data_IF_027210672599
#
_entry.id   IF_027210672599
#
_cell.length_a   1.000
_cell.length_b   1.000
_cell.length_c   1.000
_cell.angle_alpha   90.00
_cell.angle_beta   90.00
_cell.angle_gamma   90.00
#
_symmetry.space_group_name_H-M   'P 1'
#
loop_
_entity.id
_entity.type
_entity.pdbx_description
1 polymer ?
#
# COMPACT_ATOMS: atom_id res chain seq x y z
N UNK A 1 25.73 -14.92 -0.94
CA UNK A 1 24.56 -14.84 -1.48
C UNK A 1 23.15 -13.53 -1.54
N UNK A 2 23.20 -13.11 -2.87
CA UNK A 2 21.61 -11.67 -2.56
C UNK A 2 20.43 -12.06 -2.19
N UNK A 3 20.38 -11.66 -1.21
CA UNK A 3 18.36 -12.29 -0.85
C UNK A 3 17.79 -11.93 -1.89
N UNK A 4 16.73 -12.67 -1.87
CA UNK A 4 15.76 -12.11 -2.83
C UNK A 4 15.09 -10.49 -2.26
N UNK A 5 15.00 -10.45 -1.39
CA UNK A 5 14.44 -8.98 -0.47
C UNK A 5 15.42 -7.90 -1.15
N UNK A 6 17.10 -8.45 -1.04
CA UNK A 6 18.31 -7.29 -1.64
C UNK A 6 17.66 -7.23 -3.03
N UNK A 7 17.47 -8.20 -3.42
CA UNK A 7 17.38 -7.51 -5.27
C UNK A 7 15.56 -7.02 -5.51
N UNK A 8 15.27 -7.30 -4.90
CA UNK A 8 13.81 -6.38 -4.60
C UNK A 8 13.53 -5.12 -4.42
N UNK A 9 14.48 -4.73 -3.60
CA UNK A 9 14.74 -3.57 -3.25
C UNK A 9 15.58 -3.02 -3.70
N UNK A 10 16.97 -3.36 -4.46
CA UNK A 10 17.62 -2.63 -5.93
C UNK A 10 17.02 -2.25 -6.73
N UNK A 11 15.83 -3.23 -7.30
CA UNK A 11 15.00 -2.94 -8.52
C UNK A 11 14.03 -2.05 -8.00
N UNK A 12 13.77 -1.64 -6.47
CA UNK A 12 12.41 -0.79 -6.07
C UNK A 12 13.38 0.24 -6.61
N UNK A 13 14.32 1.01 -6.14
CA UNK A 13 15.72 1.92 -6.34
C UNK A 13 15.58 2.48 -7.35
N UNK A 14 15.57 1.57 -8.83
CA UNK A 14 15.61 2.37 -9.73
C UNK A 14 13.99 3.03 -10.15
N UNK A 15 12.88 2.20 -10.03
CA UNK A 15 11.72 2.33 -10.20
C UNK A 15 11.35 3.74 -9.32
N UNK A 16 11.94 3.86 -7.69
CA UNK A 16 11.71 5.03 -7.10
C UNK A 16 12.20 6.41 -7.81
N UNK A 17 13.44 6.15 -8.51
CA UNK A 17 14.58 7.08 -8.98
C UNK A 17 13.76 7.84 -10.12
N UNK A 18 13.12 6.95 -11.00
CA UNK A 18 12.20 7.32 -12.00
C UNK A 18 10.61 8.14 -12.09
N UNK A 19 10.17 7.56 -10.89
CA UNK A 19 8.94 8.18 -9.95
C UNK A 19 9.43 9.42 -9.98
N UNK A 20 10.56 9.81 -9.37
CA UNK A 20 11.02 11.06 -8.92
C UNK A 20 11.41 11.86 -9.94
N UNK A 21 11.81 11.52 -10.67
CA UNK A 21 11.78 12.22 -11.72
C UNK A 21 10.28 12.98 -12.85
N UNK A 22 9.37 12.35 -12.69
CA UNK A 22 7.78 11.93 -13.45
C UNK A 22 7.02 12.92 -12.87
N UNK A 23 7.40 12.62 -11.05
CA UNK A 23 6.00 13.54 -10.31
C UNK A 23 7.27 14.31 -9.25
N UNK A 24 7.03 15.53 -9.20
CA UNK A 24 8.05 15.92 -7.52
C UNK A 24 7.29 15.71 -6.47
N UNK A 25 8.40 16.03 -5.25
CA UNK A 25 7.36 15.68 -3.99
C UNK A 25 6.50 16.85 -4.08
N UNK A 26 6.62 18.10 -4.31
CA UNK A 26 5.64 19.20 -4.11
C UNK A 26 4.23 18.86 -5.07
N UNK A 27 4.31 18.35 -5.69
CA UNK A 27 3.28 17.93 -6.67
C UNK A 27 2.22 16.84 -6.29
N UNK A 28 3.29 15.82 -5.28
CA UNK A 28 2.84 14.94 -4.73
C UNK A 28 1.83 15.31 -3.22
N UNK A 29 2.21 16.10 -2.61
CA UNK A 29 1.99 16.77 -1.34
C UNK A 29 0.80 17.78 -1.53
N UNK A 30 0.52 18.22 -2.80
CA UNK A 30 -0.48 18.98 -3.27
C UNK A 30 -1.41 17.71 -3.53
N UNK A 31 -1.04 17.20 -4.21
CA UNK A 31 -2.34 15.78 -4.41
C UNK A 31 -3.18 15.18 -3.07
N UNK A 32 -2.00 14.99 -1.70
CA UNK A 32 -1.91 14.36 -1.10
C UNK A 32 -2.85 15.08 -0.11
N UNK A 33 -2.91 15.86 0.19
CA UNK A 33 -3.64 17.59 0.61
C UNK A 33 -4.92 17.71 0.73
N UNK A 34 -5.46 17.50 -0.62
CA UNK A 34 -6.74 17.34 -1.22
C UNK A 34 -7.54 15.80 -1.03
N UNK A 35 -6.30 14.94 -0.63
CA UNK A 35 -7.35 13.83 -0.61
C UNK A 35 -7.85 13.42 0.79
N UNK A 36 -9.85 12.70 0.72
CA UNK A 36 -9.83 12.56 1.80
C UNK A 36 -9.18 11.94 3.29
N UNK A 37 -9.08 12.34 4.84
CA UNK A 37 -8.51 11.98 5.64
C UNK A 37 -8.94 10.18 5.82
N UNK A 38 -7.56 9.66 6.08
CA UNK A 38 -7.84 8.17 5.94
C UNK A 38 -8.44 7.16 7.12
N UNK A 39 -9.05 6.49 6.35
CA UNK A 39 -9.91 5.76 7.73
C UNK A 39 -8.86 4.76 8.61
N UNK A 40 -9.51 4.77 9.55
CA UNK A 40 -8.94 3.73 10.80
C UNK A 40 -8.40 2.66 10.82
N UNK A 41 -7.07 2.18 10.20
CA UNK A 41 -6.61 0.79 9.90
C UNK A 41 -7.01 -0.16 11.13
N UNK A 42 -6.46 0.42 12.16
CA UNK A 42 -6.26 -0.07 13.74
C UNK A 42 -7.88 -0.74 14.00
N UNK A 43 -8.60 0.57 14.11
CA UNK A 43 -10.22 0.49 14.07
C UNK A 43 -10.94 -0.57 14.01
N UNK A 44 -10.48 -0.29 12.23
CA UNK A 44 -11.36 -1.62 11.54
C UNK A 44 -11.20 -2.93 11.95
N UNK A 45 -9.53 -3.08 12.88
CA UNK A 45 -9.35 -4.56 13.38
C UNK A 45 -9.12 -4.79 14.86
N UNK A 46 -10.14 -3.88 15.44
CA UNK A 46 -10.12 -3.96 16.71
C UNK A 46 -11.64 -4.90 17.02
N UNK A 47 -12.28 -5.73 17.81
CA UNK A 47 -13.54 -6.01 18.06
C UNK A 47 -13.47 -7.67 18.22
N UNK A 48 -14.62 -8.32 18.52
CA UNK A 48 -14.50 -9.80 19.19
C UNK A 48 -14.30 -10.71 17.59
N UNK A 49 -13.62 -11.32 17.54
CA UNK A 49 -13.43 -12.30 16.52
C UNK A 49 -12.09 -12.31 15.64
N UNK A 50 -12.20 -12.91 14.38
CA UNK A 50 -11.20 -13.05 13.62
C UNK A 50 -11.39 -11.60 12.83
N UNK A 51 -10.64 -10.58 12.07
CA UNK A 51 -10.98 -9.58 11.47
C UNK A 51 -9.94 -10.09 9.98
N UNK A 52 -10.45 -10.14 9.16
CA UNK A 52 -10.02 -10.30 7.72
C UNK A 52 -9.60 -8.98 7.01
N UNK A 53 -8.13 -8.73 7.11
CA UNK A 53 -7.22 -8.38 5.86
C UNK A 53 -7.55 -8.94 4.49
N UNK A 54 -8.09 -8.52 3.88
CA UNK A 54 -8.21 -9.09 2.35
C UNK A 54 -6.93 -8.67 0.80
N UNK A 55 -6.88 -9.50 0.67
CA UNK A 55 -5.30 -9.55 -0.72
C UNK A 55 -6.04 -9.23 -1.47
N UNK A 56 -5.67 -8.22 -2.48
CA UNK A 56 -5.79 -7.79 -4.21
C UNK A 56 -4.35 -8.29 -4.90
N UNK A 57 -4.59 -8.85 -5.48
CA UNK A 57 -2.89 -9.61 -5.96
C UNK A 57 -3.22 -10.78 -6.98
N UNK A 58 -3.06 -10.29 -8.30
CA UNK A 58 -3.22 -10.69 -9.71
C UNK A 58 -1.80 -11.59 -10.04
N UNK A 59 -0.57 -11.63 -9.04
CA UNK A 59 0.35 -12.57 -9.27
C UNK A 59 1.06 -13.19 -8.09
N UNK A 60 2.37 -13.68 -7.79
CA UNK A 60 3.33 -13.34 -7.06
C UNK A 60 4.52 -14.19 -7.99
N UNK A 61 5.55 -13.79 -7.54
CA UNK A 61 7.30 -14.17 -7.97
C UNK A 61 7.02 -15.82 -7.53
N UNK A 62 6.74 -16.50 -6.60
CA UNK A 62 6.37 -18.11 -6.30
C UNK A 62 5.69 -18.65 -7.05
N UNK A 63 4.16 -18.48 -7.22
CA UNK A 63 3.43 -19.08 -8.15
C UNK A 63 2.95 -18.62 -9.70
N UNK A 64 3.47 -17.59 -9.86
CA UNK A 64 3.10 -16.56 -11.16
C UNK A 64 1.87 -16.37 -11.55
N UNK A 65 1.16 -16.23 -11.90
CA UNK A 65 -0.01 -15.79 -12.93
C UNK A 65 -1.12 -16.54 -11.69
N UNK A 66 -1.96 -15.95 -10.36
CA UNK A 66 -2.54 -16.34 -10.01
C UNK A 66 -4.18 -16.24 -10.20
N UNK A 67 -4.59 -14.98 -10.86
CA UNK A 67 -5.52 -14.50 -11.39
C UNK A 67 -5.70 -14.23 -12.94
N UNK A 68 -6.07 -14.91 -14.16
CA UNK A 68 -5.84 -14.58 -15.45
C UNK A 68 -6.84 -12.97 -15.72
N UNK A 69 -8.38 -13.72 -15.50
CA UNK A 69 -9.12 -12.57 -15.44
C UNK A 69 -9.18 -11.69 -13.93
N UNK A 70 -8.22 -10.87 -13.83
CA UNK A 70 -7.58 -10.15 -12.93
C UNK A 70 -8.86 -8.90 -13.16
N UNK A 71 -9.34 -8.61 -11.96
CA UNK A 71 -10.39 -7.08 -11.86
C UNK A 71 -10.15 -7.25 -10.49
N UNK A 72 -9.59 -5.69 -10.27
CA UNK A 72 -9.09 -5.31 -8.86
C UNK A 72 -10.27 -4.77 -7.68
N UNK A 73 -11.48 -4.29 -8.65
CA UNK A 73 -12.47 -3.51 -8.72
C UNK A 73 -13.70 -4.46 -7.57
N UNK A 74 -14.02 -5.43 -8.63
CA UNK A 74 -14.63 -6.46 -8.53
C UNK A 74 -14.46 -7.28 -7.37
N UNK A 75 -12.94 -7.48 -7.38
CA UNK A 75 -12.01 -8.28 -5.91
C UNK A 75 -12.49 -7.16 -4.73
N UNK A 76 -12.12 -5.94 -4.75
CA UNK A 76 -12.53 -4.99 -3.80
C UNK A 76 -13.24 -5.02 -3.05
N UNK A 77 -14.77 -5.23 -3.75
CA UNK A 77 -16.32 -4.92 -3.42
C UNK A 77 -16.51 -6.20 -2.86
N UNK A 78 -16.39 -7.38 -3.69
CA UNK A 78 -16.46 -8.56 -3.22
C UNK A 78 -16.02 -8.55 -2.17
N UNK A 79 -14.53 -8.08 -1.46
CA UNK A 79 -14.18 -8.40 0.18
C UNK A 79 -14.66 -7.93 0.94
N UNK A 80 -15.24 -6.22 0.55
CA UNK A 80 -16.23 -5.30 1.15
C UNK A 80 -17.39 -5.91 1.65
N UNK A 81 -18.12 -6.17 0.43
CA UNK A 81 -19.29 -6.97 0.80
C UNK A 81 -19.75 -8.04 2.15
N UNK A 82 -18.02 -8.92 1.73
CA UNK A 82 -17.83 -10.18 2.35
C UNK A 82 -17.49 -9.78 3.83
N UNK A 83 -17.73 -8.89 4.41
CA UNK A 83 -17.52 -8.07 5.55
C UNK A 83 -15.44 -7.90 5.92
N UNK A 84 -14.87 -7.97 4.84
CA UNK A 84 -12.96 -7.64 5.07
C UNK A 84 -12.93 -6.69 5.81
N UNK A 85 -12.83 -6.72 7.13
CA UNK A 85 -12.06 -5.58 8.24
C UNK A 85 -11.26 -4.07 7.25
N UNK A 86 -10.38 -4.93 6.26
CA UNK A 86 -9.40 -4.25 5.71
C UNK A 86 -9.29 -4.66 3.93
N UNK A 87 -8.46 -3.96 3.22
CA UNK A 87 -8.24 -4.33 2.18
C UNK A 87 -6.86 -3.92 1.66
N UNK A 88 -6.00 -5.27 1.14
CA UNK A 88 -4.68 -4.67 1.38
C UNK A 88 -4.42 -4.50 -0.79
N UNK A 89 -3.85 -3.81 -0.97
CA UNK A 89 -3.67 -3.61 -2.40
C UNK A 89 -2.09 -4.14 -2.89
N UNK A 90 -1.90 -4.70 -3.38
CA UNK A 90 -0.85 -4.74 -3.86
C UNK A 90 -0.46 -3.87 -4.86
N UNK A 91 0.59 -3.06 -4.61
CA UNK A 91 0.91 -1.96 -5.88
C UNK A 91 2.53 -2.32 -6.61
N UNK A 92 3.16 -3.23 -6.21
CA UNK A 92 4.41 -3.80 -6.81
C UNK A 92 4.23 -4.50 -8.12
N UNK A 93 5.46 -3.88 -9.11
CA UNK A 93 5.31 -4.73 -10.94
C UNK A 93 5.18 -6.07 -10.64
N UNK A 94 6.34 -6.34 -9.64
CA UNK A 94 6.68 -7.77 -9.49
C UNK A 94 5.29 -9.03 -9.18
N UNK A 95 4.45 -8.25 -8.59
CA UNK A 95 3.23 -9.13 -8.25
C UNK A 95 2.02 -8.30 -9.33
N UNK A 96 2.36 -8.05 -10.41
CA UNK A 96 1.66 -7.45 -11.61
C UNK A 96 0.61 -6.50 -11.30
N UNK A 97 1.03 -5.87 -9.26
CA UNK A 97 0.46 -4.91 -8.99
C UNK A 97 1.09 -3.46 -9.94
N UNK A 98 -0.06 -2.28 -9.52
CA UNK A 98 0.26 -0.67 -10.23
C UNK A 98 -0.34 -0.14 -8.89
N UNK A 99 -0.06 1.09 -8.59
CA UNK A 99 -0.22 2.25 -8.03
C UNK A 99 -1.66 2.52 -8.31
N UNK A 100 -2.30 2.58 -9.77
CA UNK A 100 -3.45 2.97 -10.38
C UNK A 100 -4.95 2.09 -9.70
N UNK A 101 -4.67 0.33 -9.67
CA UNK A 101 -5.15 -0.43 -9.06
C UNK A 101 -5.53 0.33 -7.60
N UNK A 102 -4.80 0.94 -6.68
CA UNK A 102 -5.27 1.11 -4.98
C UNK A 102 -6.34 2.53 -5.34
N UNK A 103 -5.41 3.68 -6.23
CA UNK A 103 -6.16 5.04 -6.73
C UNK A 103 -7.78 4.41 -6.73
N UNK A 104 -7.22 3.41 -7.97
CA UNK A 104 -8.95 3.31 -8.58
C UNK A 104 -10.16 2.38 -7.48
N UNK A 105 -9.68 1.92 -6.44
CA UNK A 105 -10.40 0.89 -5.42
C UNK A 105 -10.65 2.13 -4.67
N UNK A 106 -9.61 3.12 -4.10
CA UNK A 106 -10.56 4.41 -3.29
C UNK A 106 -11.40 4.68 -3.98
N UNK A 107 -11.69 4.88 -5.07
CA UNK A 107 -12.54 5.50 -5.48
C UNK A 107 -14.28 4.76 -5.91
N UNK A 108 -14.03 3.73 -5.39
CA UNK A 108 -14.94 3.26 -5.24
C UNK A 108 -16.17 3.28 -3.94
N UNK A 109 -17.18 3.37 -3.97
CA UNK A 109 -18.10 3.62 -2.59
C UNK A 109 -17.94 2.49 -1.68
N UNK A 110 -17.38 1.08 -1.74
CA UNK A 110 -17.05 0.57 -0.84
C UNK A 110 -15.55 0.96 -0.02
N UNK A 111 -14.90 1.38 -0.89
CA UNK A 111 -13.97 1.72 -0.16
C UNK A 111 -13.82 3.29 0.59
N UNK A 112 -14.99 3.21 0.80
CA UNK A 112 -15.51 4.55 1.67
C UNK A 112 -15.59 4.65 3.09
N UNK A 113 -16.25 3.10 3.17
CA UNK A 113 -16.11 2.46 4.65
C UNK A 113 -14.99 1.11 5.09
N UNK A 114 -14.81 1.01 4.18
CA UNK A 114 -12.99 -0.15 4.46
C UNK A 114 -11.99 0.67 3.93
N UNK A 115 -10.86 0.24 5.43
CA UNK A 115 -9.21 0.44 4.88
C UNK A 115 -8.64 0.27 3.79
N UNK A 116 -7.96 0.98 2.75
CA UNK A 116 -7.15 0.02 2.17
C UNK A 116 -5.72 0.40 2.01
N UNK A 117 -4.88 -0.23 2.42
CA UNK A 117 -3.48 -0.38 2.26
C UNK A 117 -2.96 -0.74 1.20
N UNK A 118 -1.50 0.55 1.46
CA UNK A 118 -0.85 -0.19 0.13
C UNK A 118 0.03 -1.05 0.54
N UNK A 119 0.74 -1.89 -0.09
CA UNK A 119 1.24 -3.61 0.15
C UNK A 119 2.06 -3.59 -0.78
N UNK A 120 3.50 -2.55 -0.92
CA UNK A 120 5.01 -2.49 -1.10
C UNK A 120 5.95 -2.04 -0.87
N UNK A 121 7.36 -2.46 -1.20
CA UNK A 121 8.19 -2.40 -0.23
C UNK A 121 9.16 -0.63 -0.02
N UNK A 122 8.73 -0.14 0.95
CA UNK A 122 8.51 1.03 1.22
C UNK A 122 9.59 1.41 2.12
N UNK A 123 10.88 2.32 1.39
CA UNK A 123 12.16 2.50 2.64
C UNK A 123 12.07 4.03 1.83
N UNK A 124 11.29 4.81 1.46
CA UNK A 124 11.70 6.13 1.10
C UNK A 124 10.65 6.96 1.72
N UNK A 125 10.56 8.24 2.16
CA UNK A 125 9.88 9.49 2.41
C UNK A 125 8.86 10.02 1.05
N UNK A 126 9.48 9.96 -0.23
CA UNK A 126 8.52 10.10 -1.27
C UNK A 126 7.53 9.48 -1.13
N UNK A 127 7.86 7.61 -1.10
CA UNK A 127 6.97 6.72 -1.33
C UNK A 127 5.59 6.96 0.17
N UNK A 128 6.07 7.52 0.66
CA UNK A 128 5.21 7.99 1.71
C UNK A 128 4.10 8.93 1.32
N UNK A 129 4.35 9.93 0.75
CA UNK A 129 3.66 10.88 0.00
C UNK A 129 2.47 10.32 -1.27
N UNK A 130 3.76 9.55 -1.66
CA UNK A 130 3.01 8.96 -2.68
C UNK A 130 1.73 8.11 -2.68
N UNK A 131 2.01 7.30 -1.41
CA UNK A 131 0.76 6.39 -1.14
C UNK A 131 -0.31 7.64 -0.25
N UNK A 132 -0.04 8.32 0.41
CA UNK A 132 -1.15 9.56 0.57
C UNK A 132 -2.15 10.31 -0.39
N UNK A 133 -0.84 10.24 -1.95
CA UNK A 133 -1.71 10.58 -2.90
C UNK A 133 -2.39 9.80 -3.65
N UNK A 134 -1.96 8.89 -3.51
CA UNK A 134 -3.08 7.61 -3.94
C UNK A 134 -4.35 7.30 -3.29
N UNK A 135 -4.55 8.13 -2.30
CA UNK A 135 -5.71 8.43 -1.49
C UNK A 135 -5.72 6.79 -0.57
N UNK A 136 -4.63 6.29 -0.22
CA UNK A 136 -4.19 5.04 0.74
C UNK A 136 -4.88 5.68 2.25
N UNK A 137 -5.50 4.68 2.91
CA UNK A 137 -5.03 4.70 4.53
C UNK A 137 -4.46 4.41 5.33
N UNK A 138 -3.34 3.28 4.79
CA UNK A 138 -2.26 3.23 5.52
C UNK A 138 -1.35 2.52 4.39
N UNK A 139 -0.20 1.44 5.08
CA UNK A 139 0.80 1.04 4.28
C UNK A 139 1.55 -0.05 5.03
N UNK A 140 2.27 -0.89 4.39
CA UNK A 140 3.11 -2.23 4.61
C UNK A 140 4.29 -0.91 4.72
N UNK A 141 4.62 -1.35 6.37
CA UNK A 141 6.94 -1.37 6.23
C UNK A 141 7.37 -2.42 6.60
N UNK A 142 8.41 -2.92 5.82
CA UNK A 142 8.70 -4.19 6.25
C UNK A 142 10.11 -4.16 7.03
N UNK A 143 10.31 -4.32 8.30
CA UNK A 143 11.53 -4.51 8.52
C UNK A 143 12.62 -4.80 8.65
N UNK A 144 12.68 -5.93 7.65
CA UNK A 144 13.91 -6.95 7.28
C UNK A 144 14.60 -6.20 6.25
N UNK A 145 14.19 -4.54 5.42
CA UNK A 145 14.50 -3.96 4.53
C UNK A 145 14.82 -2.53 4.88
N UNK A 146 14.60 -2.59 6.26
CA UNK A 146 14.73 -0.86 6.95
C UNK A 146 15.85 -0.82 8.04
N UNK A 147 16.36 0.05 8.01
CA UNK A 147 17.50 0.48 9.75
C UNK A 147 16.56 1.06 10.33
N UNK A 148 16.62 0.35 11.92
CA UNK A 148 15.66 1.05 12.99
C UNK A 148 15.28 2.62 12.95
N UNK A 149 16.72 3.33 12.61
CA UNK A 149 16.41 4.57 12.18
C UNK A 149 15.51 5.07 11.35
N UNK A 150 15.64 4.84 9.87
CA UNK A 150 15.12 5.03 9.00
C UNK A 150 13.30 4.80 9.08
N UNK A 151 13.34 3.26 9.61
CA UNK A 151 12.07 2.71 10.24
C UNK A 151 11.10 3.90 10.58
N UNK A 152 11.57 4.25 12.09
CA UNK A 152 11.02 5.40 12.82
C UNK A 152 11.09 7.04 11.71
N UNK A 153 11.86 6.90 11.02
CA UNK A 153 11.68 8.22 10.11
C UNK A 153 10.26 7.80 8.83
N UNK A 154 10.03 7.08 8.80
CA UNK A 154 8.94 6.35 7.92
C UNK A 154 7.22 6.00 8.42
N UNK A 155 7.23 5.79 10.00
CA UNK A 155 6.58 5.89 10.81
C UNK A 155 5.89 7.27 11.37
N UNK A 156 7.12 8.05 11.39
CA UNK A 156 6.67 9.71 11.24
C UNK A 156 6.29 10.37 10.59
N UNK A 157 7.03 10.09 9.68
CA UNK A 157 6.20 10.59 8.17
C UNK A 157 4.61 10.20 7.78
N UNK A 158 4.63 8.90 7.68
CA UNK A 158 3.38 7.91 7.86
C UNK A 158 2.08 9.20 8.81
N UNK A 159 2.79 8.94 10.14
CA UNK A 159 1.45 9.85 11.14
C UNK A 159 1.39 11.47 10.20
N UNK A 160 2.48 12.36 9.90
CA UNK A 160 2.00 13.35 9.85
C UNK A 160 0.74 13.87 8.61
N UNK A 161 0.98 12.31 7.53
CA UNK A 161 -0.24 12.37 6.87
C UNK A 161 -1.46 11.89 7.29
N UNK A 162 -1.38 11.05 8.47
CA UNK A 162 -2.93 10.36 9.33
C UNK A 162 -3.08 9.19 9.01
N UNK A 163 -1.51 8.87 8.24
CA UNK A 163 -1.75 6.79 7.14
C UNK A 163 -1.16 6.06 9.30
N UNK A 164 -1.52 4.96 9.23
CA UNK A 164 -1.43 4.18 9.78
C UNK A 164 -0.70 2.69 9.05
N UNK A 165 0.59 2.28 9.65
CA UNK A 165 1.56 1.52 8.96
C UNK A 165 1.44 -0.08 10.04
N UNK A 166 1.10 -0.72 9.33
CA UNK A 166 0.87 -2.22 9.31
C UNK A 166 2.99 -2.45 8.97
N UNK A 167 3.40 -2.87 10.53
CA UNK A 167 4.96 -3.76 10.63
C UNK A 167 4.81 -4.99 10.12
N UNK A 168 5.70 -5.10 9.43
CA UNK A 168 6.17 -6.88 9.50
C UNK A 168 7.79 -7.18 9.76
N UNK A 169 7.28 -7.80 10.40
CA UNK A 169 8.77 -8.56 11.48
C UNK A 169 9.39 -9.80 11.38
#
# INVERSE_FOLDING_TARGET
MANILDEIVTAKRAELTESKSRVSLADLESVAADQPRPLNLSGALLGGGVRLIAEVKKASPSRGLLMPEFDHLKLAETYAANGAAAISCLTDPRFKGELAHLQEIKETRSSQRVPVMRKDFIFDPYQIVETRAAGADAMLLIVAILEPTQLKELLTAAQEHWMQCLVEV
#
